data_IF_350768456504
#
_entry.id   IF_350768456504
#
_cell.length_a   1.000
_cell.length_b   1.000
_cell.length_c   1.000
_cell.angle_alpha   90.00
_cell.angle_beta   90.00
_cell.angle_gamma   90.00
#
_symmetry.space_group_name_H-M   'P 1'
#
loop_
_entity.id
_entity.type
_entity.pdbx_description
1 polymer ?
#
# COMPACT_ATOMS: atom_id res chain seq x y z
N UNK A 1 -39.70 -29.01 5.23
CA UNK A 1 -39.01 -28.39 3.87
C UNK A 1 -38.66 -27.61 3.62
N UNK A 2 -39.55 -26.63 3.20
CA UNK A 2 -39.68 -24.91 2.96
C UNK A 2 -39.32 -24.12 3.84
N UNK A 3 -39.67 -24.40 5.10
CA UNK A 3 -39.57 -23.09 6.58
C UNK A 3 -37.93 -23.67 6.58
N UNK A 4 -37.55 -24.79 6.91
CA UNK A 4 -36.24 -25.28 6.69
C UNK A 4 -35.43 -24.80 6.03
N UNK A 5 -35.57 -24.99 4.81
CA UNK A 5 -34.86 -23.95 3.88
C UNK A 5 -34.93 -22.17 3.52
N UNK A 6 -35.93 -21.75 4.26
CA UNK A 6 -35.80 -20.68 4.60
C UNK A 6 -35.48 -19.51 5.56
N UNK A 7 -35.37 -20.89 6.74
CA UNK A 7 -34.28 -20.70 7.89
C UNK A 7 -32.68 -20.61 7.92
N UNK A 8 -32.61 -21.52 6.41
CA UNK A 8 -31.39 -21.84 6.57
C UNK A 8 -30.78 -20.61 5.46
N UNK A 9 -31.24 -20.30 4.32
CA UNK A 9 -31.66 -18.40 3.92
C UNK A 9 -31.04 -17.61 4.10
N UNK A 10 -32.18 -17.63 5.61
CA UNK A 10 -31.99 -16.22 6.15
C UNK A 10 -30.74 -16.26 7.26
N UNK A 11 -30.23 -17.33 7.79
CA UNK A 11 -28.91 -17.05 8.19
C UNK A 11 -27.92 -17.36 7.11
N UNK A 12 -27.76 -17.25 6.40
CA UNK A 12 -26.46 -16.87 4.98
C UNK A 12 -26.58 -15.63 4.74
N UNK A 13 -28.00 -15.21 4.75
CA UNK A 13 -28.38 -13.48 4.17
C UNK A 13 -27.63 -12.83 5.24
N UNK A 14 -27.92 -13.21 6.47
CA UNK A 14 -27.27 -12.46 7.84
C UNK A 14 -25.84 -12.52 7.61
N UNK A 15 -25.03 -13.62 7.52
CA UNK A 15 -23.62 -13.98 7.61
C UNK A 15 -23.23 -13.24 6.41
N UNK A 16 -23.66 -12.99 5.23
CA UNK A 16 -22.92 -12.23 4.02
C UNK A 16 -22.98 -10.73 4.55
N UNK A 17 -24.30 -10.06 5.31
CA UNK A 17 -24.69 -8.50 5.56
C UNK A 17 -23.26 -8.14 6.37
N UNK A 18 -22.78 -9.32 7.26
CA UNK A 18 -21.91 -9.01 8.20
C UNK A 18 -19.89 -9.03 7.75
N UNK A 19 -20.03 -9.40 6.76
CA UNK A 19 -18.37 -9.78 5.95
C UNK A 19 -18.01 -8.43 5.40
N UNK A 20 -18.68 -7.52 4.59
CA UNK A 20 -18.34 -5.70 4.13
C UNK A 20 -18.66 -5.26 5.39
N UNK A 21 -17.99 -3.89 5.47
CA UNK A 21 -18.07 -3.21 6.58
C UNK A 21 -17.55 -1.98 6.08
N UNK A 22 -17.80 -0.82 7.03
CA UNK A 22 -17.70 0.43 6.03
C UNK A 22 -17.46 1.26 7.57
N UNK A 23 -16.51 1.93 7.36
CA UNK A 23 -16.16 3.03 9.37
C UNK A 23 -15.41 3.60 8.88
N UNK A 24 -15.06 4.53 10.00
CA UNK A 24 -13.91 5.55 10.22
C UNK A 24 -12.89 5.30 11.08
N UNK A 25 -11.72 5.05 11.07
CA UNK A 25 -10.34 4.82 11.56
C UNK A 25 -10.72 5.26 12.79
N UNK A 26 -10.27 4.49 13.80
CA UNK A 26 -10.40 5.59 15.38
C UNK A 26 -8.86 5.36 15.85
N UNK A 27 -7.71 4.31 15.65
CA UNK A 27 -6.34 4.06 16.02
C UNK A 27 -5.39 3.50 14.93
N UNK A 28 -4.64 3.47 14.80
CA UNK A 28 -3.58 3.04 13.86
C UNK A 28 -2.04 2.51 14.49
N UNK A 29 -1.52 1.20 14.58
CA UNK A 29 -0.24 0.75 15.13
C UNK A 29 0.56 0.56 13.85
N UNK A 30 1.44 0.94 13.80
CA UNK A 30 2.89 1.08 12.98
C UNK A 30 3.36 -0.19 12.51
N UNK A 31 3.91 -0.59 13.57
CA UNK A 31 4.55 -1.81 13.89
C UNK A 31 4.25 -2.77 13.75
N UNK A 32 2.94 -3.00 14.13
CA UNK A 32 1.89 -4.48 13.67
C UNK A 32 1.29 -4.42 13.00
N UNK A 33 1.00 -3.20 12.12
CA UNK A 33 0.16 -2.46 10.65
C UNK A 33 -1.00 -3.03 11.07
N UNK A 34 -1.90 -2.73 12.33
CA UNK A 34 -3.25 -2.81 12.25
C UNK A 34 -3.77 -1.56 12.69
N UNK A 35 -5.03 -1.31 12.40
CA UNK A 35 -5.73 -0.34 12.67
C UNK A 35 -7.27 -0.70 13.60
N UNK A 36 -8.38 0.34 14.21
CA UNK A 36 -8.98 -0.23 14.53
C UNK A 36 -10.14 1.15 14.16
N UNK A 37 -11.07 0.49 13.58
CA UNK A 37 -12.50 0.91 12.60
C UNK A 37 -13.71 1.11 13.66
N UNK A 38 -14.29 2.72 14.07
CA UNK A 38 -15.92 2.59 14.61
C UNK A 38 -16.65 2.50 13.02
N UNK A 39 -17.54 1.16 13.46
CA UNK A 39 -18.62 1.08 12.46
C UNK A 39 -19.91 2.03 12.93
N UNK A 40 -20.24 2.44 11.78
CA UNK A 40 -21.47 3.52 11.89
C UNK A 40 -22.94 2.39 12.26
N UNK A 41 -23.03 1.25 11.85
CA UNK A 41 -23.73 0.16 11.58
C UNK A 41 -23.99 -0.88 12.71
N UNK A 42 -22.96 -0.65 13.88
CA UNK A 42 -22.78 -1.40 15.32
C UNK A 42 -22.64 -0.65 16.20
N UNK A 43 -23.51 0.12 16.28
CA UNK A 43 -23.60 1.18 18.01
C UNK A 43 -22.34 2.07 17.84
N UNK A 44 -21.35 2.86 16.83
CA UNK A 44 -20.29 3.54 16.77
C UNK A 44 -19.13 2.51 17.78
N UNK A 45 -19.08 1.23 18.03
CA UNK A 45 -18.40 0.24 18.30
C UNK A 45 -16.85 0.10 18.22
N UNK A 46 -15.71 0.40 18.57
CA UNK A 46 -14.54 0.52 17.94
C UNK A 46 -14.22 -1.15 17.62
N UNK A 47 -13.60 -1.57 16.52
CA UNK A 47 -12.98 -3.18 15.95
C UNK A 47 -12.20 -3.18 17.09
N UNK A 48 -11.69 -4.82 17.13
CA UNK A 48 -10.13 -4.89 17.25
C UNK A 48 -9.32 -4.72 16.45
N UNK A 49 -8.12 -5.08 16.81
CA UNK A 49 -6.87 -4.38 15.48
C UNK A 49 -6.84 -4.81 14.77
N UNK A 50 -7.69 -5.01 13.85
CA UNK A 50 -7.63 -5.48 12.15
C UNK A 50 -6.06 -5.03 11.10
N UNK A 51 -6.38 -6.06 10.61
CA UNK A 51 -4.65 -6.25 9.73
C UNK A 51 -5.00 -5.36 8.59
N UNK A 52 -3.94 -4.71 8.42
CA UNK A 52 -4.39 -3.39 7.04
C UNK A 52 -3.63 -4.45 6.15
N UNK A 53 -4.25 -4.16 5.13
CA UNK A 53 -4.47 -4.99 3.74
C UNK A 53 -2.67 -4.89 3.34
N UNK A 54 -1.53 -4.90 3.09
CA UNK A 54 -0.38 -4.60 1.93
C UNK A 54 -0.83 -4.56 0.92
N UNK A 55 -0.97 -3.52 0.04
CA UNK A 55 -1.30 -2.97 -1.46
C UNK A 55 0.16 -2.09 -1.58
N UNK A 56 1.26 -2.72 -2.20
CA UNK A 56 2.06 -2.20 -2.45
C UNK A 56 1.84 -1.45 -4.19
N UNK A 57 1.54 -0.01 -4.47
CA UNK A 57 1.62 0.40 -5.36
C UNK A 57 3.27 0.10 -6.24
N UNK A 58 3.19 -0.71 -7.25
CA UNK A 58 4.27 -0.37 -8.18
C UNK A 58 4.98 0.75 -8.87
N UNK A 59 6.03 1.52 -8.09
CA UNK A 59 6.92 3.04 -8.45
C UNK A 59 7.63 2.18 -9.36
N UNK A 60 7.77 2.77 -10.33
CA UNK A 60 8.53 2.75 -11.73
C UNK A 60 8.90 4.28 -11.92
N UNK A 61 10.71 4.59 -11.77
CA UNK A 61 11.11 5.82 -11.54
C UNK A 61 12.07 5.86 -13.28
N UNK A 62 11.79 6.93 -14.27
CA UNK A 62 12.53 6.25 -15.32
C UNK A 62 12.78 8.18 -15.30
N UNK A 63 14.40 8.41 -15.98
CA UNK A 63 14.89 9.65 -16.66
C UNK A 63 15.49 9.39 -17.61
N UNK A 64 14.86 10.23 -18.49
CA UNK A 64 15.69 10.22 -19.88
C UNK A 64 15.87 11.61 -20.59
N UNK A 65 17.62 11.63 -21.00
CA UNK A 65 17.90 12.70 -21.21
C UNK A 65 18.30 12.48 -22.78
N UNK A 66 18.16 12.95 -23.83
CA UNK A 66 18.82 13.02 -25.05
C UNK A 66 18.18 11.81 -25.61
N UNK A 67 17.36 10.78 -25.23
CA UNK A 67 17.06 9.57 -25.55
C UNK A 67 17.72 8.85 -24.98
N UNK A 68 18.63 8.44 -24.33
CA UNK A 68 19.63 8.10 -22.99
C UNK A 68 18.82 7.94 -21.45
N UNK A 69 18.83 6.63 -21.31
CA UNK A 69 18.38 6.11 -19.84
C UNK A 69 19.08 6.81 -18.99
N UNK A 70 18.69 7.17 -17.57
CA UNK A 70 19.58 7.10 -16.59
C UNK A 70 19.89 5.88 -15.68
N UNK A 71 20.81 5.53 -15.16
CA UNK A 71 20.82 4.41 -14.32
C UNK A 71 20.36 4.41 -13.38
N UNK A 72 19.63 3.58 -13.25
CA UNK A 72 18.87 3.19 -12.11
C UNK A 72 18.75 2.22 -11.03
N UNK A 73 18.74 2.26 -10.17
CA UNK A 73 18.74 1.14 -8.82
C UNK A 73 17.51 1.31 -8.48
N UNK A 74 16.61 0.07 -8.38
CA UNK A 74 15.33 -0.27 -7.68
C UNK A 74 15.08 -1.43 -6.26
N UNK A 75 14.75 -1.01 -5.21
CA UNK A 75 14.30 -1.96 -4.33
C UNK A 75 12.87 -2.56 -4.13
N UNK A 76 12.58 -3.34 -4.61
CA UNK A 76 11.13 -3.57 -4.49
C UNK A 76 10.68 -4.58 -3.34
N UNK A 77 9.62 -4.29 -2.59
CA UNK A 77 9.39 -5.79 -1.56
C UNK A 77 8.75 -6.41 -2.32
N UNK A 78 8.63 -7.23 -3.65
CA UNK A 78 7.74 -8.36 -4.09
C UNK A 78 8.40 -9.01 -4.78
N UNK A 79 7.99 -9.84 -5.26
CA UNK A 79 8.18 -11.01 -6.45
C UNK A 79 8.95 -9.74 -7.63
N UNK A 80 10.14 -10.77 -8.31
CA UNK A 80 10.51 -10.66 -9.46
C UNK A 80 9.74 -10.63 -10.68
N UNK A 81 9.70 -9.62 -11.39
CA UNK A 81 8.45 -9.07 -12.31
C UNK A 81 9.34 -9.46 -13.62
N UNK A 82 10.34 -9.26 -14.24
CA UNK A 82 11.45 -9.66 -15.02
C UNK A 82 11.28 -8.41 -15.79
N UNK A 83 11.06 -7.04 -15.30
CA UNK A 83 11.41 -5.90 -16.30
C UNK A 83 12.36 -5.26 -16.75
N UNK A 84 13.81 -5.66 -16.30
CA UNK A 84 14.93 -5.72 -16.78
C UNK A 84 15.51 -3.99 -16.83
N UNK A 85 14.85 -3.35 -15.79
CA UNK A 85 15.14 -2.24 -15.42
C UNK A 85 16.55 -1.60 -14.43
N UNK A 86 16.82 -2.77 -13.95
CA UNK A 86 17.95 -2.71 -12.74
C UNK A 86 17.79 -2.69 -11.33
N UNK A 87 16.61 -3.66 -11.27
CA UNK A 87 15.77 -3.57 -10.14
C UNK A 87 15.90 -4.93 -9.42
N UNK A 88 16.35 -5.15 -7.79
CA UNK A 88 16.43 -5.76 -7.05
C UNK A 88 15.20 -6.10 -5.99
N UNK A 89 14.82 -7.40 -5.90
CA UNK A 89 13.70 -7.56 -4.57
C UNK A 89 13.87 -8.08 -3.33
N UNK A 90 13.33 -7.81 -2.27
CA UNK A 90 13.76 -7.85 -1.31
C UNK A 90 12.18 -8.22 -0.64
N UNK A 91 11.88 -8.75 0.96
CA UNK A 91 10.35 -9.07 1.24
C UNK A 91 10.48 -8.35 2.60
N UNK A 92 11.12 -7.28 2.41
CA UNK A 92 11.13 -5.97 3.61
C UNK A 92 11.01 -4.40 2.97
N UNK A 93 9.13 -3.77 3.86
CA UNK A 93 9.33 -2.54 3.40
C UNK A 93 10.37 -1.31 4.09
N UNK A 94 10.44 -0.56 4.22
CA UNK A 94 10.10 -0.09 2.68
C UNK A 94 10.96 0.31 1.21
N UNK A 95 10.15 0.28 -0.11
CA UNK A 95 10.85 -0.02 -0.79
C UNK A 95 11.69 1.08 -1.14
N UNK A 96 13.33 1.10 -1.78
CA UNK A 96 14.02 2.29 -2.11
C UNK A 96 14.69 1.82 -3.15
N UNK A 97 14.23 3.20 -3.70
CA UNK A 97 14.89 3.24 -5.18
C UNK A 97 15.59 4.70 -5.41
N UNK A 98 16.68 4.70 -5.98
CA UNK A 98 17.74 5.77 -6.26
C UNK A 98 18.25 5.70 -7.96
N UNK A 99 18.28 6.93 -8.38
CA UNK A 99 18.83 7.12 -9.47
C UNK A 99 19.66 8.47 -9.51
N UNK A 100 20.73 7.55 -9.89
CA UNK A 100 22.30 8.96 -9.74
C UNK A 100 22.88 8.45 -11.25
N UNK A 101 23.32 9.84 -11.53
CA UNK A 101 24.41 10.34 -12.52
C UNK A 101 25.05 11.63 -12.18
N UNK A 102 26.37 11.37 -12.62
CA UNK A 102 26.97 12.27 -12.72
C UNK A 102 27.17 12.95 -14.27
N UNK A 103 27.09 14.55 -14.32
CA UNK A 103 26.97 15.13 -15.78
C UNK A 103 27.79 16.03 -15.76
N UNK A 104 28.95 15.97 -17.06
CA UNK A 104 29.91 17.17 -16.91
C UNK A 104 29.36 18.25 -17.72
N UNK A 105 28.77 19.37 -17.45
CA UNK A 105 28.12 20.81 -17.35
C UNK A 105 29.69 21.61 -18.41
N UNK A 106 29.73 21.60 -19.36
CA UNK A 106 30.79 22.46 -19.94
C UNK A 106 30.01 23.63 -20.35
N UNK A 107 30.30 25.06 -19.60
CA UNK A 107 29.99 26.43 -19.78
C UNK A 107 31.26 27.15 -21.13
N UNK A 108 30.55 27.26 -22.29
CA UNK A 108 31.06 27.84 -23.17
C UNK A 108 31.33 29.26 -22.38
N UNK A 109 31.18 30.04 -21.45
CA UNK A 109 31.68 31.24 -21.52
C UNK A 109 32.47 31.69 -20.17
N UNK A 110 32.90 30.59 -19.41
CA UNK A 110 33.75 30.24 -18.36
C UNK A 110 35.14 29.46 -18.33
N UNK A 111 34.57 28.94 -19.08
CA UNK A 111 35.87 27.75 -19.64
C UNK A 111 36.64 26.80 -18.34
N UNK A 112 35.53 26.80 -17.33
CA UNK A 112 35.48 25.66 -16.21
C UNK A 112 34.75 24.71 -16.54
N UNK A 113 35.15 23.54 -16.75
CA UNK A 113 33.96 22.31 -16.89
C UNK A 113 33.42 21.78 -15.60
N UNK A 114 32.19 21.87 -15.76
CA UNK A 114 31.91 21.33 -13.81
C UNK A 114 31.33 20.48 -14.10
N UNK A 115 31.74 18.86 -13.01
CA UNK A 115 31.00 18.10 -12.96
C UNK A 115 30.31 18.13 -12.11
N UNK A 116 28.56 17.68 -11.99
CA UNK A 116 28.01 17.41 -11.52
C UNK A 116 27.11 16.44 -10.55
N UNK A 117 27.11 15.81 -10.15
CA UNK A 117 26.57 14.54 -9.40
C UNK A 117 25.24 14.37 -8.75
N UNK A 118 23.87 14.30 -9.84
CA UNK A 118 22.90 14.37 -9.37
C UNK A 118 22.10 12.86 -8.34
N UNK A 119 21.72 12.76 -7.38
CA UNK A 119 20.79 11.98 -6.62
C UNK A 119 19.83 12.16 -6.10
N UNK A 120 18.94 11.23 -6.88
CA UNK A 120 17.71 10.81 -6.33
C UNK A 120 17.31 9.93 -5.41
N UNK A 121 16.85 10.24 -4.82
CA UNK A 121 16.38 8.96 -3.47
C UNK A 121 14.86 8.88 -3.35
N UNK A 122 13.74 8.11 -3.94
CA UNK A 122 12.92 7.53 -3.22
C UNK A 122 12.65 6.44 -2.70
N UNK A 123 11.44 6.65 -1.55
CA UNK A 123 11.61 5.72 -0.12
C UNK A 123 10.03 5.70 -0.26
N UNK A 124 9.50 4.53 -0.80
CA UNK A 124 7.63 3.96 -0.39
C UNK A 124 7.53 3.51 0.43
N UNK A 125 6.59 3.62 0.86
CA UNK A 125 6.44 3.55 2.42
C UNK A 125 4.98 2.03 1.68
N UNK A 126 4.53 1.26 2.01
CA UNK A 126 3.19 0.53 1.79
C UNK A 126 2.04 1.22 2.68
N UNK A 127 0.75 1.83 2.19
CA UNK A 127 -0.29 2.24 2.48
C UNK A 127 -0.57 2.17 4.23
N UNK A 128 -0.76 2.67 4.51
CA UNK A 128 -1.32 2.70 6.26
C UNK A 128 -2.87 4.02 5.58
N UNK A 129 -3.63 3.73 6.67
CA UNK A 129 -4.59 4.29 6.85
C UNK A 129 -4.22 6.10 8.08
N UNK A 130 -5.24 6.66 7.34
CA UNK A 130 -4.68 7.68 8.69
C UNK A 130 -6.19 8.13 9.68
N UNK A 131 -5.94 8.76 10.90
CA UNK A 131 -6.81 8.45 11.97
C UNK A 131 -8.37 9.53 11.28
N UNK A 132 -9.32 9.24 11.36
CA UNK A 132 -10.59 9.79 10.83
C UNK A 132 -10.91 9.23 9.35
N UNK A 133 -9.97 8.44 8.57
CA UNK A 133 -9.91 8.12 7.38
C UNK A 133 -11.26 7.00 7.45
N UNK A 134 -12.25 7.09 6.52
CA UNK A 134 -13.10 5.96 5.98
C UNK A 134 -12.85 4.89 5.46
N UNK A 135 -12.51 3.98 5.46
CA UNK A 135 -12.33 2.37 5.00
C UNK A 135 -12.91 1.29 4.74
N UNK A 136 -12.85 0.40 3.97
CA UNK A 136 -13.66 -0.47 3.74
C UNK A 136 -12.76 -1.82 4.39
N UNK A 137 -13.91 -2.68 5.18
CA UNK A 137 -13.60 -3.73 5.68
C UNK A 137 -13.72 -4.97 5.31
N UNK A 138 -13.06 -6.14 5.07
CA UNK A 138 -13.57 -7.22 5.50
C UNK A 138 -13.37 -8.45 6.83
N UNK A 139 -14.85 -9.13 6.45
CA UNK A 139 -14.57 -9.86 7.92
C UNK A 139 -14.82 -11.43 7.56
N UNK A 140 -14.20 -12.53 8.13
CA UNK A 140 -14.18 -13.84 8.15
C UNK A 140 -15.79 -14.09 8.51
N UNK A 141 -16.60 -14.92 7.52
CA UNK A 141 -17.76 -15.56 7.96
C UNK A 141 -17.78 -16.35 8.93
N UNK A 142 -17.33 -16.36 10.17
CA UNK A 142 -17.13 -17.44 11.16
C UNK A 142 -17.58 -16.70 12.14
N UNK A 143 -18.31 -14.97 12.53
CA UNK A 143 -18.78 -14.70 13.81
C UNK A 143 -18.01 -13.57 14.10
N UNK A 144 -17.53 -13.34 15.63
CA UNK A 144 -16.45 -12.39 15.84
C UNK A 144 -15.43 -12.49 15.71
N UNK A 145 -15.02 -12.62 14.25
CA UNK A 145 -13.64 -13.09 13.99
C UNK A 145 -13.03 -12.36 13.54
N UNK A 146 -11.28 -11.87 13.52
CA UNK A 146 -10.62 -11.36 12.54
C UNK A 146 -10.94 -11.00 11.73
N UNK A 147 -10.83 -9.64 11.46
CA UNK A 147 -10.50 -8.57 9.97
C UNK A 147 -9.93 -7.78 9.42
N UNK A 148 -10.18 -7.27 8.28
CA UNK A 148 -8.74 -7.01 7.30
C UNK A 148 -9.40 -5.63 6.66
N UNK A 149 -8.60 -4.31 7.05
CA UNK A 149 -8.89 -2.95 6.53
C UNK A 149 -8.14 -3.47 4.74
N UNK A 150 -9.26 -3.16 3.79
CA UNK A 150 -8.74 -3.40 2.73
C UNK A 150 -7.95 -2.40 1.89
N UNK A 151 -8.62 -0.95 2.46
CA UNK A 151 -8.69 0.44 1.75
C UNK A 151 -8.99 1.43 2.19
N UNK A 152 -8.74 2.61 2.03
CA UNK A 152 -9.13 3.81 2.14
C UNK A 152 -9.96 4.52 1.06
N UNK A 153 -11.33 5.50 1.53
CA UNK A 153 -12.47 5.47 0.70
C UNK A 153 -12.20 7.33 0.84
#
# INVERSE_FOLDING_TARGET
MAESEIMEAKKQIAVLKEIVRIGTVSSVDKDKRTARVIFHDKDELPSGELKVLQNQPLITVEKWVDGEKWNYDAKYASIDRELGLGESYTKAAPDVITVEKAIDYKCPLHGVDETKTHKHVMTVYPWLPYIGQFVLCLYLPNGESDGFVLGGI
#
